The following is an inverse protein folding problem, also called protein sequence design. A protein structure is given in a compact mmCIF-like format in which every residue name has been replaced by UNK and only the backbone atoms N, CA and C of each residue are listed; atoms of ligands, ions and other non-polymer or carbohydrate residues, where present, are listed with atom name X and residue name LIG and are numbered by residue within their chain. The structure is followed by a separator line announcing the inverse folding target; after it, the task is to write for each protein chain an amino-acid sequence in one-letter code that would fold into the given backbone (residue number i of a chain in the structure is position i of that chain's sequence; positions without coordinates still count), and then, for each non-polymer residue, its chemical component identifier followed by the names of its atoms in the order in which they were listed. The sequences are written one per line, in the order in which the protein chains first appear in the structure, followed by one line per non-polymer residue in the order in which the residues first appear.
data_IF_986918853825
#
_entry.id   IF_986918853825
#
_cell.length_a   1.000
_cell.length_b   1.000
_cell.length_c   1.000
_cell.angle_alpha   90.00
_cell.angle_beta   90.00
_cell.angle_gamma   90.00
#
_symmetry.space_group_name_H-M   'P 1'
#
loop_
_entity.id
_entity.type
_entity.pdbx_description
1 polymer ?
#
# COMPACT_ATOMS: atom_id res chain seq x y z
N UNK A 1 -8.81 8.68 -5.49
CA UNK A 1 -9.79 7.01 -5.65
C UNK A 1 -9.15 6.13 -5.12
N UNK A 2 -9.95 5.52 -3.92
CA UNK A 2 -9.28 4.12 -3.29
C UNK A 2 -10.28 2.96 -3.96
N UNK A 3 -8.60 1.51 -4.14
CA UNK A 3 -9.02 0.44 -5.16
C UNK A 3 -8.66 -0.21 -3.64
N UNK A 4 -9.89 -1.11 -3.10
CA UNK A 4 -9.54 -2.07 -2.05
C UNK A 4 -9.86 -3.45 -2.26
N UNK A 5 -8.91 -4.16 -2.73
CA UNK A 5 -9.16 -5.78 -2.89
C UNK A 5 -9.74 -6.56 -1.53
N UNK A 6 -11.12 -6.60 -1.42
CA UNK A 6 -11.74 -7.13 0.12
C UNK A 6 -13.05 -8.17 -0.58
N UNK A 7 -12.87 -9.34 0.09
CA UNK A 7 -13.50 -10.26 0.02
C UNK A 7 -14.68 -10.21 1.35
N UNK A 8 -16.15 -10.12 1.76
CA UNK A 8 -16.87 -10.06 2.61
C UNK A 8 -17.86 -9.67 2.64
N UNK A 9 -18.93 -8.84 3.82
CA UNK A 9 -19.72 -7.73 3.78
C UNK A 9 -18.87 -6.50 3.74
N UNK A 10 -19.37 -5.85 2.59
CA UNK A 10 -19.16 -4.62 2.85
C UNK A 10 -19.47 -3.54 4.26
N UNK A 11 -18.18 -3.17 4.39
CA UNK A 11 -17.72 -2.36 5.60
C UNK A 11 -18.90 -0.82 5.14
N UNK A 12 -19.55 -0.52 6.42
CA UNK A 12 -20.42 0.23 6.49
C UNK A 12 -19.87 2.04 6.85
N UNK A 13 -18.33 2.26 6.94
CA UNK A 13 -17.19 3.23 6.72
C UNK A 13 -16.99 3.30 6.13
N UNK A 14 -17.26 3.02 4.61
CA UNK A 14 -16.22 3.15 3.51
C UNK A 14 -17.02 4.72 2.77
N UNK A 15 -15.99 5.47 1.81
CA UNK A 15 -16.42 6.83 1.95
C UNK A 15 -16.82 6.73 0.71
N UNK A 16 -17.36 7.47 -0.39
CA UNK A 16 -17.84 7.93 -1.46
C UNK A 16 -16.82 7.40 -2.74
N UNK A 17 -15.53 7.52 -2.38
CA UNK A 17 -14.37 7.83 -2.93
C UNK A 17 -13.99 5.83 -3.36
N UNK A 18 -13.81 5.03 -2.28
CA UNK A 18 -13.49 4.05 -2.23
C UNK A 18 -14.17 2.66 -3.06
N UNK A 19 -13.63 1.68 -4.04
CA UNK A 19 -14.30 1.00 -4.76
C UNK A 19 -14.02 -0.59 -4.08
N UNK A 20 -14.68 -1.55 -4.00
CA UNK A 20 -14.10 -2.70 -3.80
C UNK A 20 -14.25 -4.02 -4.59
N UNK A 21 -13.18 -4.69 -4.94
CA UNK A 21 -13.28 -5.59 -5.66
C UNK A 21 -13.08 -7.02 -5.19
N UNK A 22 -13.32 -8.32 -5.49
CA UNK A 22 -13.14 -9.66 -4.82
C UNK A 22 -11.63 -9.81 -5.31
N UNK A 23 -11.11 -9.43 -6.80
CA UNK A 23 -10.39 -9.44 -7.27
C UNK A 23 -9.93 -8.61 -7.81
N UNK A 24 -8.47 -7.83 -8.10
CA UNK A 24 -7.79 -6.67 -8.83
C UNK A 24 -6.91 -7.17 -9.83
N UNK A 25 -6.36 -7.00 -11.09
CA UNK A 25 -5.20 -7.13 -11.85
C UNK A 25 -4.57 -6.09 -11.03
N UNK A 26 -3.92 -6.93 -10.15
CA UNK A 26 -2.86 -5.51 -9.22
C UNK A 26 -1.64 -4.85 -10.16
N UNK A 27 -0.88 -5.88 -11.02
CA UNK A 27 -0.06 -5.23 -11.83
C UNK A 27 -0.42 -4.13 -12.77
N UNK A 28 -1.56 -4.43 -13.29
CA UNK A 28 -2.01 -3.49 -14.11
C UNK A 28 -2.48 -2.59 -13.56
N UNK A 29 -3.35 -2.29 -12.50
CA UNK A 29 -2.98 -1.15 -11.77
C UNK A 29 -1.84 -0.13 -11.29
N UNK A 30 -0.52 -1.00 -11.05
CA UNK A 30 0.33 -0.29 -10.71
C UNK A 30 0.86 0.37 -12.14
N UNK A 31 1.10 -0.06 -13.12
CA UNK A 31 1.40 0.47 -14.03
C UNK A 31 0.45 1.11 -14.52
N UNK A 32 -1.00 1.72 -14.12
CA UNK A 32 -1.74 2.98 -14.59
C UNK A 32 -1.02 4.40 -14.10
N UNK A 33 -1.59 5.40 -14.88
CA UNK A 33 -0.48 6.54 -14.86
C UNK A 33 -0.80 7.53 -13.80
N UNK A 34 -2.45 6.90 -13.19
CA UNK A 34 -3.39 7.79 -12.14
C UNK A 34 -2.82 6.85 -10.77
N UNK A 35 -1.91 5.40 -10.60
CA UNK A 35 -1.79 5.28 -9.40
C UNK A 35 -0.78 6.33 -8.99
N UNK A 36 -0.79 6.19 -7.48
CA UNK A 36 0.35 7.50 -6.61
C UNK A 36 0.73 6.63 -5.44
N UNK A 37 0.12 5.65 -4.82
CA UNK A 37 0.72 4.73 -4.11
C UNK A 37 -0.07 3.43 -3.95
N UNK A 38 0.80 2.76 -3.37
CA UNK A 38 0.26 1.09 -2.92
C UNK A 38 0.44 0.80 -1.40
N UNK A 39 -0.46 0.38 -0.56
CA UNK A 39 -0.61 -0.23 0.44
C UNK A 39 -0.43 -1.55 0.43
N UNK A 40 0.26 -2.22 1.16
CA UNK A 40 1.04 -3.64 1.38
C UNK A 40 1.38 -4.10 2.30
N UNK A 41 1.18 -5.31 2.75
CA UNK A 41 1.79 -5.71 3.34
C UNK A 41 3.23 -6.85 3.23
N UNK A 42 3.78 -6.09 2.42
CA UNK A 42 4.77 -6.75 2.01
C UNK A 42 5.59 -7.85 1.69
N UNK A 43 4.23 -8.55 1.02
CA UNK A 43 4.63 -9.73 -0.10
C UNK A 43 5.58 -9.39 -1.28
N UNK A 44 6.80 -10.00 -1.19
CA UNK A 44 7.65 -10.26 -2.04
C UNK A 44 7.30 -9.74 -3.84
N UNK A 45 6.65 -10.41 -4.50
CA UNK A 45 5.78 -10.14 -5.57
C UNK A 45 4.90 -8.92 -5.57
N UNK A 46 4.56 -8.39 -5.00
CA UNK A 46 3.77 -7.14 -4.87
C UNK A 46 4.68 -5.99 -4.45
N UNK A 47 6.47 -6.46 -4.08
CA UNK A 47 7.05 -5.09 -3.88
C UNK A 47 7.59 -5.25 -5.39
N UNK A 48 7.84 -6.40 -5.95
CA UNK A 48 8.53 -6.14 -7.21
C UNK A 48 7.58 -5.51 -8.03
N UNK A 49 6.05 -5.70 -8.07
CA UNK A 49 5.53 -5.44 -9.29
C UNK A 49 5.43 -3.39 -8.90
N UNK A 50 5.32 -2.99 -7.74
CA UNK A 50 5.34 -1.65 -7.01
C UNK A 50 6.57 -1.24 -7.49
N UNK A 51 7.54 -1.59 -7.22
CA UNK A 51 9.12 -1.08 -8.30
C UNK A 51 9.46 -0.99 -9.75
N UNK A 52 8.75 -2.02 -10.09
CA UNK A 52 8.86 -2.01 -11.74
C UNK A 52 7.63 -1.10 -12.16
N UNK A 53 6.74 -0.51 -11.35
CA UNK A 53 5.69 0.44 -12.14
C UNK A 53 6.36 1.81 -11.65
N UNK A 54 7.33 1.86 -10.47
CA UNK A 54 8.44 3.38 -9.46
C UNK A 54 7.18 3.64 -8.85
N UNK A 55 6.00 3.33 -8.27
CA UNK A 55 4.78 3.32 -7.80
C UNK A 55 5.42 3.01 -5.78
N UNK A 56 5.05 4.21 -4.70
CA UNK A 56 5.91 4.12 -3.70
C UNK A 56 4.78 3.45 -2.69
N UNK A 57 5.51 2.83 -1.88
CA UNK A 57 4.67 2.30 -1.02
C UNK A 57 4.31 2.42 0.63
N UNK A 58 2.96 2.29 1.62
CA UNK A 58 3.37 2.31 2.62
C UNK A 58 2.75 1.14 2.76
N UNK A 59 3.95 0.35 3.92
CA UNK A 59 4.19 -1.29 4.26
C UNK A 59 3.52 -1.38 5.49
N UNK A 60 2.58 -2.55 6.08
CA UNK A 60 1.80 -3.00 6.87
C UNK A 60 2.23 -4.67 7.09
N UNK A 61 3.47 -4.65 7.05
CA UNK A 61 4.10 -6.09 7.49
C UNK A 61 3.18 -6.30 8.37
N UNK A 62 2.76 -7.84 8.18
CA UNK A 62 1.98 -9.03 9.22
C UNK A 62 2.96 -9.85 9.70
N UNK A 63 3.55 -10.95 8.94
CA UNK A 63 4.44 -11.50 9.53
C UNK A 63 5.58 -12.24 8.32
N UNK A 64 5.94 -13.17 8.77
CA UNK A 64 7.13 -14.02 8.55
C UNK A 64 8.42 -13.14 7.54
N UNK A 65 8.37 -12.67 6.10
CA UNK A 65 9.42 -12.06 5.81
C UNK A 65 9.13 -10.45 5.53
N UNK A 66 7.90 -10.42 5.10
CA UNK A 66 7.15 -8.54 5.43
C UNK A 66 7.91 -7.94 5.68
N UNK A 67 8.32 -8.04 7.45
CA UNK A 67 8.99 -7.10 8.13
C UNK A 67 10.34 -6.97 7.56
N UNK A 68 11.32 -7.86 6.84
CA UNK A 68 12.40 -7.57 6.43
C UNK A 68 12.54 -6.83 4.82
N UNK A 69 11.14 -7.48 4.30
CA UNK A 69 11.04 -6.96 2.87
C UNK A 69 10.89 -5.04 3.04
N UNK A 70 9.44 -5.04 3.95
CA UNK A 70 9.65 -3.46 3.86
C UNK A 70 10.98 -2.70 4.50
N UNK A 71 11.49 -2.85 5.71
CA UNK A 71 12.52 -2.26 5.70
C UNK A 71 13.80 -2.69 5.01
N UNK A 72 14.07 -3.70 3.61
CA UNK A 72 14.86 -3.11 2.95
C UNK A 72 14.18 -2.08 1.96
N UNK A 73 12.88 -2.04 1.46
CA UNK A 73 12.53 -1.08 0.93
C UNK A 73 12.25 0.53 1.33
N UNK A 74 12.22 0.72 2.83
CA UNK A 74 12.46 1.44 3.24
C UNK A 74 13.81 2.34 3.37
N UNK A 75 15.12 1.43 3.54
CA UNK A 75 16.03 2.03 3.56
C UNK A 75 16.85 2.55 2.48
N UNK A 76 16.18 1.88 0.74
CA UNK A 76 15.96 2.60 -0.19
C UNK A 76 14.96 4.08 -0.51
N UNK A 77 14.28 4.04 0.38
CA UNK A 77 13.20 5.16 -0.03
C UNK A 77 12.12 5.12 -0.77
N UNK A 78 11.76 3.81 -0.62
CA UNK A 78 10.65 3.29 -1.13
C UNK A 78 9.36 3.05 -0.50
N UNK A 79 9.67 3.14 0.39
CA UNK A 79 8.53 2.87 1.57
C UNK A 79 8.66 3.40 2.81
N UNK A 80 7.65 3.80 3.43
CA UNK A 80 6.77 4.19 4.52
C UNK A 80 6.35 2.83 5.35
N UNK A 81 6.90 2.86 6.50
CA UNK A 81 6.57 1.54 7.19
C UNK A 81 5.69 2.08 8.41
N UNK A 82 4.55 1.49 8.56
CA UNK A 82 3.58 1.61 9.76
C UNK A 82 3.30 0.26 10.63
N UNK A 83 3.23 0.28 11.50
CA UNK A 83 2.73 -0.98 12.34
C UNK A 83 1.43 -1.60 12.73
N UNK A 84 0.93 -2.42 12.27
CA UNK A 84 -0.29 -3.35 12.20
C UNK A 84 -0.83 -3.15 13.43
N UNK A 85 -0.24 -3.49 14.66
CA UNK A 85 -0.99 -4.10 15.83
C UNK A 85 -0.88 -1.87 16.59
N UNK A 86 -0.41 -1.03 16.44
CA UNK A 86 -0.38 0.43 17.02
C UNK A 86 -0.27 1.44 16.35
N UNK A 87 -0.56 1.35 15.05
CA UNK A 87 -1.24 2.47 13.63
C UNK A 87 -2.66 2.62 14.08
N UNK A 88 -2.58 4.05 14.46
CA UNK A 88 -3.93 4.74 14.25
C UNK A 88 -4.16 4.91 12.62
N UNK A 89 -5.76 5.43 12.56
CA UNK A 89 -6.11 6.18 11.07
C UNK A 89 -5.30 7.15 10.93
N UNK A 90 -4.62 8.02 11.59
CA UNK A 90 -3.90 9.23 11.79
C UNK A 90 -2.66 8.75 11.04
N UNK A 91 -1.98 7.80 11.54
CA UNK A 91 -0.36 7.30 11.28
C UNK A 91 -0.60 6.88 9.64
N UNK A 92 -1.54 6.12 9.25
CA UNK A 92 -1.89 5.66 7.81
C UNK A 92 -1.82 6.88 7.07
N UNK A 93 -3.18 8.12 7.59
CA UNK A 93 -2.95 8.92 6.47
C UNK A 93 -1.36 9.76 6.60
N UNK A 94 -0.83 9.89 7.12
CA UNK A 94 0.72 10.98 7.36
C UNK A 94 1.58 9.76 6.59
N UNK A 95 1.56 8.83 6.92
CA UNK A 95 2.11 7.48 6.05
C UNK A 95 2.06 7.58 4.03
N UNK A 96 0.55 7.77 4.24
CA UNK A 96 -0.05 8.14 2.29
C UNK A 96 0.53 9.19 2.24
N UNK A 97 0.52 10.39 3.02
CA UNK A 97 0.37 11.95 2.17
C UNK A 97 2.11 12.11 2.32
N UNK A 98 3.21 11.49 3.21
CA UNK A 98 5.00 11.20 2.69
C UNK A 98 4.68 10.41 1.58
N UNK A 99 4.29 9.42 1.18
CA UNK A 99 4.71 8.91 -0.24
C UNK A 99 4.00 9.27 -1.42
N UNK A 100 2.92 9.70 -0.97
CA UNK A 100 2.63 10.91 -2.33
C UNK A 100 2.99 12.27 -2.77
N UNK A 101 3.66 13.23 -1.82
CA UNK A 101 3.73 14.24 -1.82
C UNK A 101 5.13 14.58 -1.45
N UNK A 102 5.63 13.92 -0.97
CA UNK A 102 7.31 13.69 -0.57
C UNK A 102 8.04 12.93 -1.76
N UNK A 103 8.67 13.71 -2.95
CA UNK A 103 9.34 12.61 -3.63
C UNK A 103 10.76 12.41 -3.05
N UNK A 104 11.06 10.96 -3.54
CA UNK A 104 12.55 11.07 -3.18
C UNK A 104 12.92 11.44 -4.17
#
# INVERSE_FOLDING_TARGET
QVLWRYKGKKPDALGNNTRLYDWIPQNDLLGHPKTKAFITHGGTNGIYEAIYHGVPMVGVPMFADQPDNIAHMKAKGAAVEVNLNTMTSADLLRALRTVINDPS
#
